data_IF_868693321717
#
_entry.id   IF_868693321717
#
_cell.length_a   1.000
_cell.length_b   1.000
_cell.length_c   1.000
_cell.angle_alpha   90.00
_cell.angle_beta   90.00
_cell.angle_gamma   90.00
#
_symmetry.space_group_name_H-M   'P 1'
#
loop_
_entity.id
_entity.type
_entity.pdbx_description
1 polymer ?
#
# COMPACT_ATOMS: atom_id res chain seq x y z
N UNK A 1 16.68 15.02 -9.48
CA UNK A 1 16.01 15.02 -8.21
C UNK A 1 16.10 16.10 -7.90
N UNK A 2 14.82 16.83 -7.54
CA UNK A 2 14.87 18.06 -6.52
C UNK A 2 14.13 17.54 -4.93
N UNK A 3 14.85 18.54 -4.02
CA UNK A 3 14.54 18.64 -2.69
C UNK A 3 14.22 19.72 -2.55
N UNK A 4 12.33 19.77 -1.70
CA UNK A 4 12.15 21.15 -0.62
C UNK A 4 11.52 20.74 0.60
N UNK A 5 11.46 21.76 1.11
CA UNK A 5 10.67 21.28 2.72
C UNK A 5 8.92 21.41 2.60
N UNK A 6 8.62 20.83 2.98
CA UNK A 6 7.37 20.14 2.70
C UNK A 6 6.55 20.85 4.07
N UNK A 7 7.07 20.64 5.74
CA UNK A 7 6.61 21.53 6.39
C UNK A 7 7.43 20.69 7.94
N UNK A 8 6.59 21.16 9.13
CA UNK A 8 7.16 21.03 10.10
C UNK A 8 6.25 20.04 11.06
N UNK A 9 6.46 18.76 11.57
CA UNK A 9 5.14 17.73 12.30
C UNK A 9 4.92 18.77 13.59
N UNK A 10 4.01 18.19 14.27
CA UNK A 10 3.52 18.72 15.71
C UNK A 10 4.53 18.48 17.07
N UNK A 11 5.49 18.07 16.48
CA UNK A 11 6.85 17.66 17.18
C UNK A 11 7.98 17.99 17.02
N UNK A 12 7.87 19.07 15.99
CA UNK A 12 8.83 19.40 15.53
C UNK A 12 10.35 19.49 14.65
N UNK A 13 9.79 17.99 13.93
CA UNK A 13 10.74 17.07 12.97
C UNK A 13 10.01 17.99 11.67
N UNK A 14 11.14 18.38 10.90
CA UNK A 14 11.35 18.98 9.69
C UNK A 14 10.82 17.51 8.64
N UNK A 15 10.15 17.78 7.87
CA UNK A 15 8.99 17.02 6.66
C UNK A 15 9.77 17.99 5.45
N UNK A 16 10.38 16.83 4.67
CA UNK A 16 11.71 17.05 2.73
C UNK A 16 10.63 16.55 1.87
N UNK A 17 10.32 16.90 0.92
CA UNK A 17 9.52 16.48 -0.52
C UNK A 17 10.64 16.16 -1.26
N UNK A 18 11.18 14.73 -1.92
CA UNK A 18 11.98 14.92 -2.85
C UNK A 18 11.43 14.70 -4.00
N UNK A 19 11.40 15.13 -5.06
CA UNK A 19 10.72 14.88 -6.47
C UNK A 19 11.97 14.24 -7.65
N UNK A 20 11.46 13.10 -8.07
CA UNK A 20 11.87 12.16 -8.85
C UNK A 20 11.06 12.64 -10.17
N UNK A 21 11.65 12.64 -11.20
CA UNK A 21 11.20 13.08 -12.95
C UNK A 21 11.95 12.21 -13.79
N UNK A 22 11.04 11.58 -15.16
CA UNK A 22 11.53 11.05 -16.12
C UNK A 22 10.42 11.72 -17.16
N UNK A 23 11.06 12.18 -17.99
CA UNK A 23 10.50 13.09 -19.28
C UNK A 23 9.24 13.78 -18.77
N UNK A 24 7.77 13.57 -18.91
CA UNK A 24 6.77 14.43 -18.61
C UNK A 24 6.38 13.63 -17.43
N UNK A 25 6.99 12.48 -16.21
CA UNK A 25 6.43 11.43 -15.69
C UNK A 25 6.78 12.43 -14.42
N UNK A 26 6.62 12.70 -13.21
CA UNK A 26 7.29 12.59 -12.06
C UNK A 26 6.64 12.05 -10.57
N UNK A 27 7.27 11.92 -10.06
CA UNK A 27 6.77 11.30 -8.21
C UNK A 27 7.57 12.24 -7.17
N UNK A 28 6.43 12.69 -6.40
CA UNK A 28 6.93 13.72 -5.39
C UNK A 28 6.73 12.49 -4.14
N UNK A 29 7.86 12.90 -3.29
CA UNK A 29 8.19 11.58 -2.16
C UNK A 29 8.33 12.29 -0.83
N UNK A 30 7.55 12.45 0.20
CA UNK A 30 7.98 12.63 1.50
C UNK A 30 8.61 11.60 2.43
N UNK A 31 9.80 12.29 3.07
CA UNK A 31 10.40 11.37 4.35
C UNK A 31 9.78 10.98 5.05
N UNK A 32 8.66 11.49 5.74
CA UNK A 32 7.54 11.12 6.85
C UNK A 32 6.82 10.19 6.08
N UNK A 33 7.05 8.51 6.78
CA UNK A 33 6.60 7.42 6.16
C UNK A 33 6.70 6.99 4.55
N UNK A 34 7.99 7.71 3.95
CA UNK A 34 7.97 7.57 2.72
C UNK A 34 6.86 7.61 1.30
N UNK A 35 6.50 8.41 2.13
CA UNK A 35 4.98 8.41 1.39
C UNK A 35 4.99 9.31 -0.27
N UNK A 36 4.38 8.08 -1.10
CA UNK A 36 4.25 8.66 -2.39
C UNK A 36 2.82 10.18 -2.21
N UNK A 37 3.32 10.97 -2.38
CA UNK A 37 2.37 12.50 -2.16
C UNK A 37 1.96 12.34 -3.12
N UNK A 38 2.95 12.35 -4.53
CA UNK A 38 2.34 13.10 -5.69
C UNK A 38 2.57 11.92 -6.73
N UNK A 39 2.04 11.54 -8.13
CA UNK A 39 2.84 10.61 -8.62
C UNK A 39 2.06 11.64 -10.23
N UNK A 40 2.52 12.11 -10.82
CA UNK A 40 2.24 12.84 -12.03
C UNK A 40 2.46 12.05 -13.47
N UNK A 41 1.98 11.20 -14.32
CA UNK A 41 1.82 10.67 -15.25
C UNK A 41 1.29 11.33 -16.57
N UNK A 42 2.66 12.03 -17.27
CA UNK A 42 1.74 12.63 -18.50
C UNK A 42 1.27 14.28 -18.09
N UNK A 43 1.69 14.80 -16.79
CA UNK A 43 1.11 15.81 -16.69
C UNK A 43 -0.59 15.46 -15.96
N UNK A 44 -0.74 14.36 -15.42
CA UNK A 44 -2.25 14.33 -14.67
C UNK A 44 -1.51 13.19 -13.61
N UNK A 45 -1.96 14.15 -11.90
CA UNK A 45 -1.80 13.26 -11.11
C UNK A 45 -2.92 12.45 -10.90
N UNK A 46 -2.42 10.83 -10.48
CA UNK A 46 -2.93 10.17 -10.39
C UNK A 46 -3.31 9.57 -8.95
N UNK A 47 -2.57 10.02 -7.88
CA UNK A 47 -3.06 9.60 -6.63
C UNK A 47 -3.21 10.74 -5.80
N UNK A 48 -4.18 10.48 -4.76
CA UNK A 48 -4.77 11.45 -3.30
C UNK A 48 -2.95 11.71 -2.41
N UNK A 49 -3.71 13.00 -1.82
CA UNK A 49 -2.61 13.71 -1.10
C UNK A 49 -2.95 14.35 -0.54
N UNK A 50 -2.49 15.63 1.17
CA UNK A 50 -2.71 16.36 1.76
C UNK A 50 -2.02 17.57 0.89
N UNK A 51 -2.01 18.80 1.00
CA UNK A 51 -0.91 19.94 0.99
C UNK A 51 0.14 20.13 1.98
N UNK A 52 -0.23 19.94 3.70
CA UNK A 52 0.53 19.93 4.40
C UNK A 52 0.63 18.99 5.31
N UNK A 53 1.60 18.87 5.99
CA UNK A 53 2.19 17.97 6.91
C UNK A 53 1.01 17.85 8.23
N UNK A 54 0.42 19.04 8.56
CA UNK A 54 -0.73 19.02 9.81
C UNK A 54 -1.73 17.94 9.18
N UNK A 55 -2.15 18.45 7.93
CA UNK A 55 -3.07 17.54 6.84
C UNK A 55 -3.20 16.24 7.28
N UNK A 56 -2.22 15.51 6.95
CA UNK A 56 -1.18 14.17 7.00
C UNK A 56 -1.07 13.80 8.67
N UNK A 57 -1.26 14.58 9.59
CA UNK A 57 -1.03 14.28 11.13
C UNK A 57 -2.40 14.56 11.80
N UNK A 58 -3.72 14.78 11.33
CA UNK A 58 -5.16 14.88 11.03
C UNK A 58 -5.92 13.87 10.83
N UNK A 59 -5.50 13.04 9.51
CA UNK A 59 -6.11 11.73 8.75
C UNK A 59 -5.08 10.85 9.59
N UNK A 60 -6.36 9.79 9.12
CA UNK A 60 -5.80 8.47 9.66
C UNK A 60 -6.13 7.41 8.24
N UNK A 61 -6.02 7.78 7.24
CA UNK A 61 -6.29 6.90 5.94
C UNK A 61 -4.84 6.70 5.41
N UNK A 62 -3.72 7.08 6.11
CA UNK A 62 -2.16 6.49 5.80
C UNK A 62 -2.25 6.65 4.38
N UNK A 63 -2.63 8.07 3.94
CA UNK A 63 -2.83 8.26 2.64
C UNK A 63 -1.17 8.43 1.48
N UNK A 64 -0.85 7.07 0.40
CA UNK A 64 0.44 7.24 0.12
C UNK A 64 1.70 6.66 0.78
N UNK A 65 1.39 6.41 2.52
CA UNK A 65 2.52 6.09 3.62
C UNK A 65 3.03 4.51 2.86
N UNK A 66 4.27 4.22 3.33
CA UNK A 66 4.73 3.01 3.61
C UNK A 66 4.04 2.55 4.97
N UNK A 67 3.41 1.02 4.99
CA UNK A 67 2.90 0.46 6.13
C UNK A 67 3.77 -0.74 6.59
N UNK A 68 3.74 -0.50 7.79
CA UNK A 68 4.71 -1.79 8.72
C UNK A 68 4.97 -1.25 10.49
N UNK A 69 5.51 -1.95 10.90
CA UNK A 69 5.98 -3.66 10.29
C UNK A 69 4.84 -4.84 9.87
N UNK A 70 3.94 -4.19 10.33
CA UNK A 70 2.73 -5.37 9.85
C UNK A 70 1.48 -4.34 9.21
N UNK A 71 0.91 -4.59 7.59
CA UNK A 71 0.56 -3.81 7.16
C UNK A 71 -1.20 -5.22 7.32
N UNK A 72 -2.22 -4.15 7.65
CA UNK A 72 -3.57 -4.87 7.82
C UNK A 72 -3.87 -5.15 9.62
N UNK A 73 -3.88 -5.68 10.18
CA UNK A 73 -4.99 -5.94 11.03
C UNK A 73 -4.48 -7.15 12.10
N UNK A 74 -4.29 -7.27 13.67
CA UNK A 74 -4.07 -8.52 13.92
C UNK A 74 -4.79 -8.40 15.39
N UNK A 75 -5.18 -9.30 15.80
CA UNK A 75 -6.64 -9.40 16.97
C UNK A 75 -5.55 -9.24 17.97
N UNK A 76 -5.11 -8.28 18.99
CA UNK A 76 -4.88 -8.34 20.59
C UNK A 76 -3.33 -9.05 21.00
N UNK A 77 -2.51 -9.52 19.40
CA UNK A 77 -1.03 -9.93 19.69
C UNK A 77 -0.64 -11.09 18.60
N UNK A 78 0.17 -11.90 19.06
CA UNK A 78 0.73 -13.60 18.07
C UNK A 78 1.49 -14.01 19.25
N UNK A 79 1.64 -15.07 19.16
CA UNK A 79 2.83 -15.90 19.43
C UNK A 79 3.48 -16.14 18.49
N UNK A 80 4.62 -16.41 19.14
CA UNK A 80 5.83 -16.36 17.81
C UNK A 80 7.14 -17.10 18.86
N UNK A 81 7.44 -18.30 18.40
CA UNK A 81 8.61 -19.17 19.36
C UNK A 81 8.05 -19.39 20.87
N UNK A 82 6.96 -19.58 21.07
CA UNK A 82 6.16 -20.10 22.64
C UNK A 82 6.10 -18.93 23.11
N UNK A 83 6.19 -17.84 22.48
CA UNK A 83 6.23 -16.10 23.51
C UNK A 83 5.12 -15.39 22.92
N UNK A 84 4.31 -14.79 24.03
CA UNK A 84 3.07 -14.12 23.61
C UNK A 84 3.78 -12.58 23.66
N UNK A 85 3.53 -12.03 22.37
CA UNK A 85 3.69 -10.59 22.44
C UNK A 85 2.45 -9.60 21.94
N UNK A 86 2.00 -9.18 23.09
CA UNK A 86 0.45 -8.18 23.30
C UNK A 86 0.78 -6.79 22.11
N UNK A 87 -0.38 -6.86 21.43
CA UNK A 87 -0.48 -5.17 20.48
C UNK A 87 -1.20 -4.61 21.42
N UNK A 88 -0.97 -2.91 21.21
CA UNK A 88 -1.81 -1.99 21.26
C UNK A 88 -2.87 -1.87 20.39
N UNK A 89 -4.38 -2.27 20.39
CA UNK A 89 -5.59 -1.84 19.98
C UNK A 89 -5.49 -0.10 19.40
N UNK A 90 -5.05 0.72 17.95
CA UNK A 90 -5.17 1.57 17.95
C UNK A 90 -6.32 1.84 16.25
N UNK A 91 -6.71 0.69 15.96
CA UNK A 91 -8.18 0.70 15.30
C UNK A 91 -8.87 0.24 16.87
N UNK A 92 -9.56 1.56 17.07
CA UNK A 92 -10.63 1.24 18.42
C UNK A 92 -11.78 0.93 18.12
N UNK A 93 -12.28 1.69 16.88
CA UNK A 93 -13.77 1.29 16.72
C UNK A 93 -13.63 -0.77 16.73
N UNK A 94 -12.70 -1.56 16.20
CA UNK A 94 -12.65 -2.48 15.51
C UNK A 94 -11.68 -3.50 17.11
N UNK A 95 -11.38 -2.89 18.23
CA UNK A 95 -10.31 -2.93 18.71
C UNK A 95 -9.28 -4.19 18.85
N UNK A 96 -8.95 -3.68 17.19
CA UNK A 96 -7.33 -4.40 17.04
C UNK A 96 -5.97 -3.58 16.66
N UNK A 97 -5.17 -4.01 16.46
CA UNK A 97 -4.12 -3.54 16.06
C UNK A 97 -4.07 -3.45 14.57
N UNK A 98 -3.55 -2.15 13.85
CA UNK A 98 -3.45 -1.91 12.96
C UNK A 98 -2.26 -1.29 12.22
N UNK A 99 -1.94 -1.33 10.86
CA UNK A 99 -0.95 -0.91 10.49
C UNK A 99 -0.04 -0.66 10.93
N UNK A 100 0.79 -0.97 11.56
CA UNK A 100 1.94 -1.69 12.42
C UNK A 100 1.99 -0.70 13.56
N UNK A 101 0.72 -0.18 14.18
CA UNK A 101 0.28 0.26 15.55
C UNK A 101 0.05 1.70 15.55
N UNK A 102 0.10 2.30 16.95
CA UNK A 102 -0.19 3.91 17.42
C UNK A 102 1.27 5.10 16.67
N UNK A 103 2.14 4.42 16.65
CA UNK A 103 3.45 4.95 15.77
C UNK A 103 4.01 4.14 14.79
N UNK A 104 3.49 3.72 13.73
CA UNK A 104 3.85 2.95 12.73
C UNK A 104 5.06 3.48 11.67
N UNK A 105 4.94 2.71 10.55
CA UNK A 105 6.07 3.42 9.81
C UNK A 105 5.61 4.49 9.12
N UNK A 106 4.29 4.67 8.83
CA UNK A 106 3.43 6.15 8.14
C UNK A 106 4.31 7.15 8.93
N UNK A 107 4.24 7.50 10.74
CA UNK A 107 4.29 8.09 11.01
C UNK A 107 6.18 8.69 11.64
N UNK A 108 6.84 7.62 11.02
CA UNK A 108 8.35 7.67 11.26
C UNK A 108 8.90 8.81 10.02
N UNK A 109 10.37 9.42 10.53
CA UNK A 109 10.89 10.32 9.36
C UNK A 109 12.13 8.91 8.97
N UNK A 110 12.03 9.04 7.73
CA UNK A 110 13.45 8.04 7.29
C UNK A 110 14.37 9.23 6.70
N UNK A 111 15.60 8.51 6.59
CA UNK A 111 16.67 8.98 6.04
C UNK A 111 16.85 8.62 4.55
N UNK A 112 16.74 9.97 3.55
CA UNK A 112 16.27 9.86 2.41
C UNK A 112 17.20 10.31 1.56
N UNK A 113 18.39 9.07 0.36
CA UNK A 113 19.56 9.61 -0.45
C UNK A 113 18.59 9.35 -1.92
N UNK A 114 19.60 10.05 -2.72
CA UNK A 114 19.55 9.40 -4.02
C UNK A 114 19.72 7.92 -4.18
N UNK A 115 19.04 6.88 -4.71
CA UNK A 115 19.39 6.41 -5.11
C UNK A 115 19.41 5.58 -6.95
N UNK A 116 20.40 5.22 -7.81
CA UNK A 116 20.59 4.60 -8.88
C UNK A 116 19.55 4.09 -9.11
N UNK A 117 18.79 3.73 -10.20
CA UNK A 117 17.82 2.78 -10.76
C UNK A 117 18.86 1.87 -11.25
N UNK A 118 18.17 0.06 -10.82
CA UNK A 118 18.61 -1.03 -11.38
C UNK A 118 19.03 -1.08 -12.60
N UNK A 119 18.17 -0.64 -13.49
CA UNK A 119 18.73 -0.77 -14.84
C UNK A 119 19.23 0.65 -15.59
N UNK A 120 19.84 1.58 -14.57
CA UNK A 120 20.22 2.80 -15.09
C UNK A 120 19.30 3.87 -16.03
N UNK A 121 17.87 3.49 -16.22
CA UNK A 121 17.11 4.17 -16.66
C UNK A 121 16.12 4.74 -15.99
N UNK A 122 15.71 6.37 -15.83
CA UNK A 122 14.73 7.31 -14.65
C UNK A 122 15.63 7.39 -13.83
N UNK A 123 15.03 8.01 -12.56
CA UNK A 123 15.44 8.83 -11.54
C UNK A 123 15.20 7.59 -10.08
N UNK A 124 16.15 7.55 -9.11
CA UNK A 124 15.62 6.78 -7.72
C UNK A 124 15.76 7.25 -6.74
N UNK A 125 15.16 7.21 -5.43
CA UNK A 125 15.37 7.33 -4.43
C UNK A 125 15.34 6.12 -3.33
N UNK A 126 16.00 6.10 -1.99
CA UNK A 126 15.85 5.30 -1.53
C UNK A 126 15.94 5.66 0.56
N UNK A 127 15.00 5.35 0.55
CA UNK A 127 14.04 5.42 2.19
C UNK A 127 14.76 4.63 3.42
N UNK A 128 15.79 4.85 4.29
CA UNK A 128 16.37 3.88 5.23
C UNK A 128 15.72 4.20 6.78
N UNK A 129 14.83 3.16 7.36
CA UNK A 129 14.37 3.67 8.61
C UNK A 129 15.16 2.17 9.49
N UNK A 130 15.38 2.92 10.63
CA UNK A 130 15.82 1.35 11.68
C UNK A 130 14.93 1.54 12.73
N UNK A 131 14.53 0.02 12.79
CA UNK A 131 12.89 -0.12 14.19
C UNK A 131 13.28 -1.20 15.32
N UNK A 132 13.41 -0.57 16.43
CA UNK A 132 14.38 -0.92 17.40
C UNK A 132 13.54 -2.27 18.32
N UNK A 133 14.30 -3.16 18.67
CA UNK A 133 13.22 -4.50 19.27
C UNK A 133 12.35 -4.09 20.49
N UNK A 134 11.05 -4.32 19.98
CA UNK A 134 9.61 -4.09 20.93
C UNK A 134 9.37 -2.91 20.38
N UNK A 135 9.66 -1.89 19.21
CA UNK A 135 8.91 -0.98 18.47
C UNK A 135 7.56 -1.60 18.26
N UNK A 136 6.89 -0.59 18.39
CA UNK A 136 4.95 -1.12 18.80
C UNK A 136 4.78 -2.85 19.43
N UNK A 137 5.65 -3.56 20.06
CA UNK A 137 5.90 -4.79 20.30
C UNK A 137 6.12 -5.99 19.93
N UNK A 138 6.53 -5.34 18.53
CA UNK A 138 7.41 -6.73 17.92
C UNK A 138 8.67 -6.54 18.35
N UNK A 139 8.97 -8.24 17.73
CA UNK A 139 10.23 -8.71 18.39
C UNK A 139 11.33 -8.10 17.02
N UNK A 140 12.59 -7.96 17.80
CA UNK A 140 13.27 -7.68 17.22
C UNK A 140 14.01 -6.50 16.62
N UNK A 141 15.75 -6.32 16.23
CA UNK A 141 15.98 -5.35 15.71
C UNK A 141 15.58 -4.94 13.79
N UNK A 142 14.73 -4.22 13.58
CA UNK A 142 14.42 -4.10 12.16
C UNK A 142 15.22 -3.09 10.92
N UNK A 143 16.05 -3.44 10.33
CA UNK A 143 16.41 -2.35 9.34
C UNK A 143 15.87 -2.28 8.00
N UNK A 144 14.98 -1.62 8.11
CA UNK A 144 14.31 -1.68 6.47
C UNK A 144 14.90 -0.41 5.08
N UNK A 145 15.13 -0.73 4.28
CA UNK A 145 15.18 -0.12 2.58
C UNK A 145 13.73 0.22 2.38
N UNK A 146 13.59 1.39 1.77
CA UNK A 146 12.14 1.36 1.13
C UNK A 146 12.98 2.17 -0.88
N UNK A 147 12.93 1.30 -1.68
CA UNK A 147 13.69 1.73 -3.11
C UNK A 147 12.71 2.66 -3.58
N UNK A 148 12.22 3.80 -4.63
CA UNK A 148 11.31 4.11 -5.98
C UNK A 148 12.30 4.33 -6.30
N UNK A 149 11.44 4.27 -7.97
CA UNK A 149 12.30 4.48 -9.18
C UNK A 149 11.05 5.02 -10.21
N UNK A 150 11.44 5.67 -11.11
CA UNK A 150 10.53 6.34 -11.90
C UNK A 150 11.08 6.60 -13.07
N UNK A 151 10.47 5.68 -13.95
CA UNK A 151 11.21 5.11 -15.53
C UNK A 151 9.67 5.63 -16.44
N UNK A 152 10.42 6.00 -17.87
CA UNK A 152 9.15 6.13 -18.64
C UNK A 152 7.68 5.57 -18.54
N UNK A 153 7.68 4.41 -18.25
CA UNK A 153 6.49 3.84 -18.16
C UNK A 153 5.57 3.54 -16.91
N UNK A 154 6.32 4.30 -15.39
CA UNK A 154 5.51 4.39 -14.21
C UNK A 154 6.49 4.49 -13.26
N UNK A 155 6.06 3.95 -12.08
CA UNK A 155 6.77 3.54 -10.92
C UNK A 155 7.13 2.16 -10.23
N UNK A 156 8.20 2.00 -9.98
CA UNK A 156 8.68 0.91 -8.28
C UNK A 156 8.78 1.36 -7.27
N UNK A 157 8.72 0.39 -6.33
CA UNK A 157 8.47 0.33 -5.42
C UNK A 157 9.45 -1.08 -4.65
N UNK A 158 10.70 -0.72 -4.59
CA UNK A 158 10.98 -1.96 -3.63
C UNK A 158 11.67 -2.50 -1.98
N UNK A 159 11.32 -3.13 -1.53
CA UNK A 159 11.30 -2.97 -0.22
C UNK A 159 12.46 -4.30 0.07
N UNK A 160 13.46 -3.45 0.94
CA UNK A 160 14.50 -5.17 1.78
C UNK A 160 14.39 -4.72 2.71
N UNK A 161 14.70 -5.48 4.03
CA UNK A 161 14.29 -6.05 5.39
C UNK A 161 15.21 -6.85 5.52
N UNK A 162 15.63 -6.56 7.05
CA UNK A 162 16.53 -7.83 7.85
C UNK A 162 16.20 -7.73 9.12
N UNK A 163 16.01 -8.84 9.98
CA UNK A 163 16.22 -8.51 11.37
C UNK A 163 16.78 -9.35 11.98
N UNK A 164 17.16 -9.22 13.12
CA UNK A 164 18.15 -10.03 14.01
C UNK A 164 17.50 -10.81 14.55
N UNK A 165 15.94 -11.06 14.51
CA UNK A 165 15.09 -12.31 15.76
C UNK A 165 14.05 -12.07 14.55
N UNK A 166 13.49 -13.31 14.76
CA UNK A 166 12.09 -13.68 14.24
C UNK A 166 11.15 -12.61 14.34
N UNK A 167 10.62 -12.05 13.10
CA UNK A 167 9.37 -11.19 13.45
C UNK A 167 8.13 -11.19 12.50
N UNK A 168 7.19 -10.67 13.07
CA UNK A 168 5.66 -10.78 11.94
C UNK A 168 6.71 -9.62 11.15
N UNK A 169 6.44 -9.92 10.06
CA UNK A 169 6.71 -8.43 8.65
C UNK A 169 5.84 -8.77 7.42
N UNK A 170 4.85 -7.42 7.20
CA UNK A 170 4.50 -7.52 6.33
C UNK A 170 3.71 -5.65 5.58
N UNK A 171 4.72 -5.63 4.78
CA UNK A 171 5.02 -4.18 4.52
C UNK A 171 4.33 -4.02 3.07
N UNK A 172 3.56 -2.64 3.01
CA UNK A 172 2.56 -2.38 1.97
C UNK A 172 2.97 -0.74 1.47
N UNK A 173 2.48 -0.09 0.73
CA UNK A 173 2.68 1.10 0.17
C UNK A 173 0.91 1.35 0.55
N UNK A 174 0.35 2.39 0.75
CA UNK A 174 -1.07 2.67 1.30
C UNK A 174 -1.60 3.88 -0.08
N UNK A 175 -0.94 3.92 -1.68
CA UNK A 175 -1.70 4.99 -2.36
C UNK A 175 -2.90 4.87 -2.75
N UNK A 176 -3.46 5.94 -3.02
CA UNK A 176 -5.03 6.07 -3.30
C UNK A 176 -4.97 6.33 -4.62
N UNK A 177 -5.70 5.55 -5.69
CA UNK A 177 -5.43 5.91 -7.31
C UNK A 177 -6.69 6.38 -7.72
N UNK A 178 -6.64 7.24 -8.67
CA UNK A 178 -7.36 7.67 -9.21
C UNK A 178 -6.81 7.96 -10.90
N UNK A 179 -7.52 7.40 -11.96
CA UNK A 179 -6.69 7.98 -12.99
C UNK A 179 -7.38 8.93 -13.93
N UNK A 180 -8.48 9.34 -13.26
CA UNK A 180 -9.16 10.24 -14.51
C UNK A 180 -9.59 11.59 -13.48
N UNK A 181 -9.52 11.67 -12.14
CA UNK A 181 -9.56 12.45 -11.07
C UNK A 181 -10.71 12.97 -10.87
N UNK A 182 -11.55 11.68 -10.93
CA UNK A 182 -13.12 12.37 -10.59
C UNK A 182 -13.55 10.97 -9.37
N UNK A 183 -14.11 9.80 -9.54
CA UNK A 183 -13.71 8.76 -8.37
C UNK A 183 -13.98 7.72 -9.39
N UNK A 184 -13.76 6.32 -8.42
CA UNK A 184 -13.22 5.09 -9.23
C UNK A 184 -15.10 4.25 -9.43
N UNK A 185 -15.91 4.78 -9.71
CA UNK A 185 -17.07 4.74 -10.41
C UNK A 185 -17.36 4.65 -11.62
N UNK A 186 -16.41 5.41 -12.15
CA UNK A 186 -15.77 5.43 -13.53
C UNK A 186 -15.08 4.35 -14.09
N UNK A 187 -14.34 3.79 -13.35
CA UNK A 187 -13.36 2.61 -13.87
C UNK A 187 -13.76 1.41 -13.53
N UNK A 188 -12.86 0.48 -14.77
CA UNK A 188 -13.13 -1.28 -14.53
C UNK A 188 -11.88 -1.63 -13.90
N UNK A 189 -12.07 -2.69 -13.08
CA UNK A 189 -10.89 -3.41 -12.07
C UNK A 189 -10.70 -4.98 -13.27
N UNK A 190 -9.62 -5.56 -13.21
CA UNK A 190 -9.81 -6.79 -13.13
C UNK A 190 -8.38 -7.05 -12.67
N UNK A 191 -8.84 -8.28 -11.77
CA UNK A 191 -7.35 -8.95 -10.84
C UNK A 191 -7.05 -10.22 -11.18
N UNK A 192 -5.53 -10.34 -11.28
CA UNK A 192 -5.31 -12.12 -11.55
C UNK A 192 -4.84 -12.92 -9.82
N UNK A 193 -6.78 -12.72 -9.66
CA UNK A 193 -6.57 -13.93 -8.13
C UNK A 193 -8.04 -14.68 -8.38
N UNK A 194 -8.48 -15.81 -8.25
CA UNK A 194 -8.98 -16.31 -8.23
C UNK A 194 -9.50 -16.81 -6.51
N UNK A 195 -9.23 -15.84 -5.73
CA UNK A 195 -9.67 -16.42 -4.32
C UNK A 195 -9.42 -15.17 -3.10
N UNK A 196 -9.78 -14.50 -2.35
CA UNK A 196 -10.15 -13.90 -1.37
C UNK A 196 -10.09 -13.93 0.42
N UNK A 197 -9.55 -13.41 0.92
CA UNK A 197 -9.52 -13.83 2.57
C UNK A 197 -10.82 -13.19 3.41
N UNK A 198 -11.62 -14.15 3.43
CA UNK A 198 -13.08 -13.94 4.13
C UNK A 198 -12.57 -13.31 5.62
N UNK A 199 -13.44 -12.16 5.91
CA UNK A 199 -13.32 -11.51 6.87
C UNK A 199 -14.95 -11.53 8.22
N UNK A 200 -14.60 -11.20 9.40
CA UNK A 200 -15.71 -10.98 10.81
C UNK A 200 -15.81 -9.68 10.87
N UNK A 201 -16.73 -9.09 11.77
CA UNK A 201 -17.09 -7.87 11.71
C UNK A 201 -15.72 -7.02 12.31
N UNK A 202 -14.69 -7.89 12.85
CA UNK A 202 -13.67 -6.73 12.87
C UNK A 202 -12.55 -7.04 12.18
N UNK A 203 -12.97 -7.20 10.86
CA UNK A 203 -11.91 -7.33 9.32
C UNK A 203 -11.24 -8.48 9.83
N UNK A 204 -10.96 -9.08 10.99
CA UNK A 204 -10.19 -10.34 11.07
C UNK A 204 -10.27 -11.62 9.59
N UNK A 205 -9.21 -12.22 9.24
CA UNK A 205 -9.31 -13.16 8.46
C UNK A 205 -9.81 -14.49 9.27
N UNK A 206 -11.44 -14.98 8.70
CA UNK A 206 -11.96 -16.41 9.09
C UNK A 206 -11.70 -17.54 8.11
N UNK A 207 -11.49 -17.16 7.13
CA UNK A 207 -11.12 -18.17 6.02
C UNK A 207 -10.12 -17.62 5.00
N UNK A 208 -8.87 -17.70 4.42
CA UNK A 208 -8.02 -16.94 4.09
C UNK A 208 -8.16 -17.37 2.51
N UNK A 209 -9.01 -18.14 2.33
CA UNK A 209 -9.00 -18.56 0.90
C UNK A 209 -10.35 -19.14 0.20
N UNK A 210 -11.29 -17.88 -0.02
CA UNK A 210 -12.85 -18.25 -0.67
C UNK A 210 -12.84 -17.71 -1.76
N UNK A 211 -13.35 -18.46 -2.61
CA UNK A 211 -13.61 -18.26 -4.36
C UNK A 211 -14.33 -17.47 -4.34
N UNK A 212 -13.72 -16.09 -5.65
CA UNK A 212 -14.55 -14.86 -5.46
C UNK A 212 -15.41 -15.57 -6.89
N UNK A 213 -15.89 -16.46 -7.70
CA UNK A 213 -16.89 -17.28 -8.09
C UNK A 213 -18.08 -16.71 -7.95
N UNK A 214 -19.12 -16.12 -8.62
CA UNK A 214 -20.37 -15.68 -8.06
C UNK A 214 -20.40 -14.76 -7.14
N UNK A 215 -19.62 -13.77 -6.45
CA UNK A 215 -19.45 -13.15 -5.53
C UNK A 215 -19.11 -11.83 -6.69
N UNK A 216 -19.56 -10.26 -5.91
CA UNK A 216 -19.40 -9.10 -6.24
C UNK A 216 -17.66 -8.69 -6.43
N UNK A 217 -16.93 -9.80 -5.39
CA UNK A 217 -15.21 -9.90 -5.64
C UNK A 217 -14.75 -10.30 -7.15
N UNK A 218 -15.99 -10.95 -7.94
CA UNK A 218 -15.30 -11.74 -9.36
C UNK A 218 -14.64 -10.57 -10.20
N UNK A 219 -13.09 -9.91 -10.17
CA UNK A 219 -12.57 -9.55 -11.24
C UNK A 219 -11.58 -10.32 -12.12
N UNK A 220 -11.84 -11.39 -12.03
CA UNK A 220 -11.12 -12.07 -13.01
C UNK A 220 -11.36 -11.69 -14.16
N UNK A 221 -12.43 -11.12 -14.96
CA UNK A 221 -12.58 -10.56 -15.85
C UNK A 221 -12.71 -8.95 -15.64
N UNK A 222 -12.40 -7.80 -16.83
CA UNK A 222 -12.56 -6.62 -16.62
C UNK A 222 -13.87 -6.15 -16.21
N UNK A 223 -14.45 -6.08 -14.43
CA UNK A 223 -15.49 -5.38 -14.46
C UNK A 223 -15.75 -3.94 -13.59
N UNK A 224 -16.89 -3.41 -14.28
CA UNK A 224 -17.21 -2.05 -13.69
C UNK A 224 -17.01 -1.79 -11.92
N UNK A 225 -16.44 -0.80 -11.49
CA UNK A 225 -16.27 -0.96 -10.38
C UNK A 225 -18.00 -0.31 -9.28
N UNK A 226 -18.82 0.68 -10.51
CA UNK A 226 -20.00 0.62 -10.12
C UNK A 226 -21.08 0.07 -9.78
N UNK A 227 -20.79 -1.19 -10.98
CA UNK A 227 -21.68 -2.35 -10.94
C UNK A 227 -21.01 -3.63 -9.56
N UNK A 228 -19.80 -3.40 -9.06
CA UNK A 228 -19.72 -4.30 -7.99
C UNK A 228 -19.73 -3.78 -6.82
N UNK A 229 -19.64 -2.07 -6.63
CA UNK A 229 -20.34 -1.94 -5.68
C UNK A 229 -21.94 -1.68 -5.18
N UNK A 230 -22.45 -1.48 -6.27
CA UNK A 230 -23.45 -1.18 -6.02
C UNK A 230 -24.64 -2.90 -5.56
N UNK A 231 -23.24 -3.76 -5.63
CA UNK A 231 -24.58 -5.31 -5.76
C UNK A 231 -24.64 -5.48 -4.04
N UNK A 232 -25.65 -5.51 -3.87
CA UNK A 232 -26.30 -6.08 -2.39
C UNK A 232 -25.86 -7.39 -1.94
N UNK A 233 -24.61 -7.50 -1.21
CA UNK A 233 -24.11 -8.52 -1.12
C UNK A 233 -23.43 -8.81 0.70
N UNK A 234 -23.47 -9.70 1.00
CA UNK A 234 -22.83 -9.85 2.86
C UNK A 234 -21.92 -9.44 2.61
N UNK A 235 -20.62 -10.12 1.61
CA UNK A 235 -19.51 -9.53 1.50
C UNK A 235 -18.97 -8.19 1.71
N UNK A 236 -20.08 -7.30 1.35
CA UNK A 236 -19.37 -5.58 1.42
C UNK A 236 -20.26 -5.75 3.06
N UNK A 237 -20.80 -6.14 3.92
CA UNK A 237 -21.71 -5.94 5.43
C UNK A 237 -20.43 -5.40 6.20
N UNK A 238 -19.38 -5.66 6.75
CA UNK A 238 -17.94 -4.40 7.58
C UNK A 238 -17.24 -3.75 7.16
N UNK A 239 -17.33 -4.26 5.58
CA UNK A 239 -16.21 -3.38 4.86
C UNK A 239 -16.75 -1.97 4.25
N UNK A 240 -18.77 -2.22 3.84
CA UNK A 240 -18.95 -1.26 3.36
C UNK A 240 -18.46 -1.00 1.75
N UNK A 241 -18.03 -1.78 1.32
CA UNK A 241 -17.09 -1.98 -0.29
C UNK A 241 -16.65 -2.79 -0.14
N UNK A 242 -15.27 -3.06 -1.20
CA UNK A 242 -13.99 -3.55 -1.12
C UNK A 242 -13.18 -3.43 -0.40
N UNK A 243 -12.70 -3.72 0.56
CA UNK A 243 -11.96 -4.34 1.36
C UNK A 243 -11.25 -5.43 1.87
N UNK A 244 -10.67 -6.12 0.74
CA UNK A 244 -10.45 -7.44 1.03
C UNK A 244 -9.32 -7.97 0.52
N UNK A 245 -8.12 -8.59 1.20
CA UNK A 245 -7.29 -9.57 0.66
C UNK A 245 -7.12 -10.62 -0.16
N UNK A 246 -6.75 -10.22 -1.74
CA UNK A 246 -6.62 -11.18 -3.09
C UNK A 246 -5.54 -11.90 -2.96
N UNK A 247 -5.88 -13.46 -2.88
CA UNK A 247 -4.76 -13.90 -3.35
C UNK A 247 -4.48 -14.10 -4.58
N UNK A 248 -3.01 -13.71 -5.32
CA UNK A 248 -2.48 -13.48 -6.59
C UNK A 248 -2.06 -14.82 -7.12
N UNK A 249 -2.81 -15.01 -8.49
CA UNK A 249 -2.43 -16.18 -9.18
C UNK A 249 -1.15 -15.59 -10.14
N UNK A 250 -0.17 -16.76 -9.96
CA UNK A 250 0.94 -16.26 -10.97
C UNK A 250 1.07 -17.01 -11.95
N UNK A 251 0.07 -17.51 -12.37
CA UNK A 251 -0.08 -18.46 -13.74
C UNK A 251 0.08 -17.59 -15.28
N UNK A 252 -0.03 -16.14 -15.38
CA UNK A 252 0.32 -15.37 -16.25
C UNK A 252 1.77 -15.38 -16.36
N UNK A 253 2.15 -15.03 -17.88
CA UNK A 253 3.63 -14.75 -17.89
C UNK A 253 4.32 -13.75 -16.82
N UNK A 254 5.84 -14.01 -16.15
CA UNK A 254 6.08 -13.00 -15.45
C UNK A 254 7.20 -12.26 -16.11
N UNK A 255 7.37 -10.96 -15.80
CA UNK A 255 8.18 -10.04 -16.50
C UNK A 255 9.33 -10.45 -15.22
N UNK A 256 10.80 -10.11 -16.37
CA UNK A 256 12.05 -9.91 -15.38
C UNK A 256 12.07 -8.63 -14.30
N UNK A 257 12.62 -8.59 -13.47
CA UNK A 257 13.19 -6.82 -12.91
C UNK A 257 14.42 -7.63 -11.84
N UNK A 258 15.49 -7.32 -12.66
CA UNK A 258 16.46 -7.42 -11.75
C UNK A 258 16.39 -8.89 -11.15
N UNK A 259 16.72 -9.18 -10.23
CA UNK A 259 16.94 -11.02 -9.78
C UNK A 259 15.61 -11.22 -9.04
N UNK A 260 14.56 -10.62 -9.71
CA UNK A 260 12.98 -10.58 -9.13
C UNK A 260 12.10 -11.45 -10.69
N UNK A 261 11.03 -12.00 -10.16
CA UNK A 261 10.00 -11.88 -11.43
C UNK A 261 8.92 -11.48 -11.20
N UNK A 262 8.66 -10.55 -11.74
CA UNK A 262 7.14 -10.28 -11.13
C UNK A 262 5.76 -10.59 -12.19
N UNK A 263 4.79 -10.39 -11.36
CA UNK A 263 3.52 -11.47 -12.38
C UNK A 263 2.51 -10.10 -12.27
N UNK A 264 1.21 -10.34 -13.16
CA UNK A 264 0.58 -9.53 -13.15
C UNK A 264 -0.75 -9.72 -11.97
N UNK A 265 -1.25 -8.40 -11.07
CA UNK A 265 -1.91 -8.48 -10.11
C UNK A 265 -3.26 -7.73 -10.76
N UNK A 266 -3.24 -6.74 -10.80
CA UNK A 266 -4.24 -5.83 -11.23
C UNK A 266 -4.27 -5.19 -12.53
N UNK A 267 -5.23 -5.03 -13.27
CA UNK A 267 -5.25 -3.85 -14.40
C UNK A 267 -6.76 -3.03 -14.17
N UNK A 268 -6.29 -1.33 -13.81
CA UNK A 268 -7.28 -0.40 -13.16
C UNK A 268 -7.19 0.28 -14.67
N UNK A 269 -8.63 0.52 -15.02
CA UNK A 269 -8.74 1.50 -16.41
C UNK A 269 -10.00 2.77 -16.14
N UNK A 270 -9.54 3.86 -16.73
CA UNK A 270 -10.95 5.08 -16.99
C UNK A 270 -10.46 5.72 -18.41
N UNK A 271 -11.70 5.09 -19.12
CA UNK A 271 -11.17 5.20 -20.50
C UNK A 271 -10.28 4.61 -21.36
N UNK A 272 -9.76 5.29 -22.00
CA UNK A 272 -8.31 4.94 -22.74
C UNK A 272 -6.93 5.10 -21.50
N UNK A 273 -6.87 5.46 -20.13
CA UNK A 273 -6.29 5.28 -19.61
C UNK A 273 -6.03 3.71 -18.66
N UNK A 274 -4.74 3.52 -18.63
CA UNK A 274 -4.62 2.30 -17.91
C UNK A 274 -3.75 2.39 -16.46
N UNK A 275 -3.32 1.69 -15.48
CA UNK A 275 -3.07 1.36 -14.65
C UNK A 275 -2.54 -0.31 -14.81
N UNK A 276 -1.50 -0.88 -14.24
CA UNK A 276 -1.50 -2.17 -14.06
C UNK A 276 -0.24 -2.46 -13.21
N UNK A 277 -0.58 -3.27 -12.03
CA UNK A 277 -0.03 -3.29 -11.18
C UNK A 277 0.91 -5.17 -10.99
N UNK A 278 2.21 -5.15 -11.17
CA UNK A 278 2.71 -5.96 -11.04
C UNK A 278 3.63 -6.00 -9.96
N UNK A 279 3.84 -7.19 -9.67
CA UNK A 279 4.03 -7.70 -7.94
C UNK A 279 5.13 -9.35 -8.00
N UNK A 280 5.96 -9.10 -6.78
CA UNK A 280 6.43 -10.65 -6.72
C UNK A 280 5.76 -11.00 -5.68
N UNK A 281 4.57 -10.23 -4.85
CA UNK A 281 3.80 -10.54 -3.30
C UNK A 281 3.06 -11.64 -3.76
N UNK A 282 2.86 -12.32 -2.23
CA UNK A 282 1.84 -13.69 -3.00
C UNK A 282 0.63 -12.78 -2.62
N UNK A 283 -0.16 -12.03 -1.84
CA UNK A 283 -1.19 -11.14 -1.80
C UNK A 283 -1.65 -9.76 -2.23
N UNK A 284 -2.71 -9.20 -2.45
CA UNK A 284 -3.03 -7.99 -2.25
C UNK A 284 -4.44 -7.32 -2.27
N UNK A 285 -4.16 -6.66 -0.77
CA UNK A 285 -5.38 -5.67 -0.17
C UNK A 285 -5.87 -5.09 -1.49
N UNK A 286 -7.22 -4.93 -1.59
CA UNK A 286 -7.82 -3.88 -2.40
C UNK A 286 -9.13 -3.33 -1.75
N UNK A 287 -8.72 -1.99 -1.71
CA UNK A 287 -9.32 -1.68 -0.46
C UNK A 287 -10.03 0.52 -1.96
N UNK A 288 -11.39 0.29 -1.40
CA UNK A 288 -11.92 1.31 -2.64
C UNK A 288 -12.55 2.59 -1.79
N UNK A 289 -11.73 3.03 -0.52
CA UNK A 289 -11.66 4.04 0.44
C UNK A 289 -13.34 4.11 0.77
N UNK A 290 -13.89 3.31 1.44
CA UNK A 290 -15.18 2.71 1.99
C UNK A 290 -15.17 3.70 2.98
N UNK A 291 -14.14 3.94 3.73
CA UNK A 291 -13.73 4.90 5.25
C UNK A 291 -13.53 6.04 4.85
N UNK A 292 -12.84 6.73 3.58
CA UNK A 292 -12.13 7.67 3.33
C UNK A 292 -12.93 9.15 3.75
N UNK A 293 -12.52 9.88 4.54
CA UNK A 293 -12.98 11.64 5.08
C UNK A 293 -12.78 11.97 5.85
N UNK A 294 -12.82 13.58 5.86
CA UNK A 294 -12.21 14.32 6.32
C UNK A 294 -12.76 16.03 6.32
N UNK A 295 -11.73 16.45 7.06
CA UNK A 295 -12.53 18.19 6.69
C UNK A 295 -11.03 18.75 6.11
N UNK A 296 -9.84 18.53 6.17
CA UNK A 296 -8.66 18.93 5.68
C UNK A 296 -9.17 19.27 3.92
N UNK A 297 -8.77 19.82 3.35
CA UNK A 297 -8.68 19.31 1.40
C UNK A 297 -7.43 18.77 1.47
N UNK A 298 -7.93 17.85 0.56
CA UNK A 298 -6.67 17.23 -0.32
C UNK A 298 -5.91 18.47 -1.28
N UNK A 299 -5.10 17.83 -1.91
CA UNK A 299 -4.13 19.15 -2.99
C UNK A 299 -4.79 19.33 -4.36
N UNK A 300 -5.99 18.56 -4.39
CA UNK A 300 -6.49 18.77 -5.62
C UNK A 300 -7.98 20.15 -4.91
N UNK A 301 -7.95 20.15 -3.78
CA UNK A 301 -9.01 21.09 -3.26
C UNK A 301 -10.21 20.38 -3.30
N UNK A 302 -10.62 19.44 -3.29
CA UNK A 302 -11.24 18.36 -3.15
C UNK A 302 -11.51 18.44 -1.58
N UNK A 303 -12.63 17.72 -0.58
CA UNK A 303 -12.48 17.17 0.62
C UNK A 303 -12.86 15.54 0.06
N UNK A 304 -11.68 14.91 1.05
CA UNK A 304 -11.58 13.07 1.31
C UNK A 304 -13.23 12.89 1.24
N UNK A 305 -13.30 11.99 0.51
CA UNK A 305 -15.13 11.27 0.31
C UNK A 305 -14.51 9.75 0.36
N UNK A 306 -16.04 9.34 0.16
CA UNK A 306 -15.72 7.83 -0.03
C UNK A 306 -15.89 7.23 -1.97
N UNK A 307 -15.10 6.19 -1.84
CA UNK A 307 -14.92 5.86 -3.64
C UNK A 307 -13.81 7.12 -4.27
N UNK A 308 -13.68 8.10 -3.34
CA UNK A 308 -12.53 9.14 -4.54
C UNK A 308 -11.65 8.09 -5.14
N UNK A 309 -11.09 6.57 -4.17
CA UNK A 309 -9.81 6.10 -5.50
C UNK A 309 -9.87 5.06 -4.71
N UNK A 310 -8.56 4.24 -4.97
CA UNK A 310 -8.79 2.78 -5.05
C UNK A 310 -7.33 2.86 -4.33
N UNK A 311 -6.87 1.50 -3.24
CA UNK A 311 -5.72 0.96 -3.12
C UNK A 311 -5.40 -0.06 -3.89
N UNK A 312 -3.95 -0.22 -3.86
CA UNK A 312 -3.33 -1.86 -4.54
C UNK A 312 -2.13 -2.04 -3.46
N UNK A 313 -2.65 -2.29 -2.60
CA UNK A 313 -1.59 -2.58 -1.65
C UNK A 313 -0.80 -4.11 -0.98
N UNK A 314 -0.38 -4.57 -2.15
CA UNK A 314 0.71 -5.84 -2.12
C UNK A 314 1.35 -6.32 -1.14
N UNK A 315 1.12 -7.34 -0.38
CA UNK A 315 1.84 -7.78 0.75
C UNK A 315 1.41 -9.01 0.94
N UNK A 316 1.58 -9.72 1.93
CA UNK A 316 2.63 -11.07 2.28
C UNK A 316 1.33 -11.87 2.82
N UNK A 317 0.45 -11.50 3.44
CA UNK A 317 -0.66 -12.04 3.90
C UNK A 317 -1.91 -11.20 4.20
N UNK A 318 -3.01 -11.55 4.20
CA UNK A 318 -4.24 -10.58 5.00
C UNK A 318 -3.54 -10.62 6.41
N UNK A 319 -5.05 -9.82 6.86
CA UNK A 319 -5.38 -10.05 8.53
C UNK A 319 -5.14 -11.04 9.47
N UNK A 320 -3.87 -10.68 10.70
CA UNK A 320 -4.15 -11.82 12.10
C UNK A 320 -3.47 -12.77 11.50
N UNK A 321 -2.38 -12.92 10.17
CA UNK A 321 -1.26 -13.84 9.41
C UNK A 321 -0.10 -14.36 10.61
N UNK A 322 0.16 -13.92 11.56
CA UNK A 322 1.17 -14.15 12.26
C UNK A 322 0.67 -14.88 13.57
N UNK A 323 -0.98 -15.22 13.26
CA UNK A 323 -1.44 -16.13 14.61
C UNK A 323 -1.23 -17.18 13.42
N UNK A 324 -1.45 -17.18 12.64
CA UNK A 324 -1.00 -18.65 11.69
C UNK A 324 0.35 -19.18 11.31
N UNK A 325 1.21 -18.23 11.96
CA UNK A 325 2.18 -18.82 11.50
C UNK A 325 3.22 -18.24 10.21
N UNK A 326 2.16 -17.22 9.75
CA UNK A 326 2.51 -16.79 8.05
C UNK A 326 3.33 -15.07 8.20
N UNK A 327 3.92 -14.38 6.83
CA UNK A 327 4.22 -13.41 7.32
C UNK A 327 5.17 -12.98 8.64
N UNK A 328 6.13 -14.03 8.35
CA UNK A 328 7.44 -14.12 9.35
C UNK A 328 8.84 -13.47 8.84
N UNK A 329 9.47 -12.84 8.84
CA UNK A 329 10.83 -12.82 8.82
C UNK A 329 11.58 -13.50 9.92
N UNK A 330 12.19 -14.47 9.11
CA UNK A 330 13.04 -14.91 9.88
C UNK A 330 14.62 -14.47 10.39
N UNK A 331 15.20 -14.37 11.34
CA UNK A 331 16.04 -13.41 11.64
C UNK A 331 17.08 -13.86 10.90
N UNK A 332 18.40 -13.18 10.35
CA UNK A 332 19.20 -13.04 9.73
C UNK A 332 18.95 -12.82 8.24
N UNK A 333 17.68 -13.19 7.44
CA UNK A 333 17.29 -13.34 6.18
C UNK A 333 16.92 -12.46 5.55
N UNK A 334 17.28 -12.31 4.08
CA UNK A 334 17.04 -11.15 3.50
C UNK A 334 15.33 -11.04 3.07
N UNK A 335 14.52 -10.24 3.71
CA UNK A 335 13.19 -9.74 2.57
C UNK A 335 13.80 -9.00 1.46
N UNK A 336 12.73 -9.53 0.34
CA UNK A 336 13.13 -8.37 -0.53
C UNK A 336 11.39 -8.67 -1.68
N UNK A 337 10.68 -7.18 -1.42
CA UNK A 337 9.97 -7.69 -2.20
C UNK A 337 9.67 -6.17 -3.38
N UNK A 338 8.93 -6.39 -4.44
CA UNK A 338 8.97 -5.19 -5.36
C UNK A 338 6.95 -4.99 -5.67
N UNK A 339 7.21 -4.03 -5.80
CA UNK A 339 5.28 -4.22 -6.83
C UNK A 339 5.89 -2.73 -7.75
N UNK A 340 5.37 -2.97 -8.87
CA UNK A 340 5.75 -1.99 -10.32
C UNK A 340 4.05 -1.42 -10.99
N UNK A 341 3.68 -0.45 -11.05
CA UNK A 341 2.81 0.51 -11.52
C UNK A 341 3.43 1.11 -12.87
N UNK A 342 2.47 0.36 -13.87
CA UNK A 342 2.83 0.44 -15.36
C UNK A 342 1.80 1.64 -15.46
N UNK A 343 1.95 2.53 -16.31
CA UNK A 343 0.85 3.08 -17.16
C UNK A 343 0.60 3.51 -18.28
N UNK A 344 -0.51 3.95 -19.23
CA UNK A 344 -0.37 3.65 -20.60
C UNK A 344 -1.97 4.43 -21.03
N UNK A 345 -2.21 5.34 -21.94
CA UNK A 345 -3.07 6.28 -22.26
C UNK A 345 -3.30 7.43 -21.83
N UNK A 346 -1.90 7.89 -21.38
CA UNK A 346 -2.08 9.62 -20.58
C UNK A 346 -1.29 10.38 -21.99
N UNK A 347 -1.11 10.01 -22.81
CA UNK A 347 -0.82 10.26 -24.23
C UNK A 347 -1.74 11.67 -24.68
N UNK A 348 -1.84 12.70 -24.59
CA UNK A 348 -3.11 13.08 -24.68
C UNK A 348 -2.40 14.69 -25.62
#
# INVERSE_FOLDING_TARGET
MQITPFGITKNGETVRADTLRCGKNSATLLDRGATLHALCIAGTDVVLGFDSIGAYERNDAYLGAVIGRYANRIAGGFTLGGIYYPLAANDTDHGVHLHGGVVGFDRKIFCAEPYAALDGAGEGIRFTLFSEDGDQGYPGNLSLCVSYFLDAQGLMIRYEARCDKDTPLNLTNHSYFCLDGKNITTHTLQLFAGTYAKTDARLIVTDPCVSVAGTPLDFRSETSLAEALAAQSPVFEFAGGIDHNFNLDKTAPGQPCGNATLFPAAVLRAGQRSMTVLTNFPCMQVYTANFLHGKDPMKNGSLPSRHAAICFETQEAGADAPSRGEAILRADTLYCRTAKFLFAGFDA
#
